data_IF_086470664459
#
_entry.id   IF_086470664459
#
_cell.length_a   1.000
_cell.length_b   1.000
_cell.length_c   1.000
_cell.angle_alpha   90.00
_cell.angle_beta   90.00
_cell.angle_gamma   90.00
#
_symmetry.space_group_name_H-M   'P 1'
#
loop_
_entity.id
_entity.type
_entity.pdbx_description
1 polymer ?
#
# COMPACT_ATOMS: atom_id res chain seq x y z
N UNK A 1 3.47 -3.51 -15.86
CA UNK A 1 2.61 -3.79 -14.51
C UNK A 1 2.26 -2.22 -13.88
N UNK A 2 0.84 -2.46 -13.04
CA UNK A 2 0.01 -1.31 -12.74
C UNK A 2 0.47 -0.10 -11.38
N UNK A 3 1.35 -0.50 -11.14
CA UNK A 3 2.09 0.77 -10.47
C UNK A 3 2.64 1.61 -10.78
N UNK A 4 3.13 3.14 -10.00
CA UNK A 4 3.23 4.21 -10.50
C UNK A 4 4.65 4.34 -11.08
N UNK A 5 5.41 3.18 -10.37
CA UNK A 5 7.02 3.21 -10.71
C UNK A 5 7.49 2.12 -11.39
N UNK A 6 8.63 1.78 -11.82
CA UNK A 6 8.51 -0.02 -12.24
C UNK A 6 9.02 -0.75 -11.16
N UNK A 7 8.93 -1.85 -10.75
CA UNK A 7 10.00 -2.49 -10.08
C UNK A 7 10.85 -2.94 -9.57
N UNK A 8 11.99 -2.95 -8.95
CA UNK A 8 12.95 -3.13 -9.08
C UNK A 8 13.60 -4.15 -9.17
N UNK A 9 12.70 -5.55 -9.15
CA UNK A 9 12.56 -6.64 -9.39
C UNK A 9 12.33 -7.36 -10.62
N UNK A 10 12.08 -6.24 -11.73
CA UNK A 10 11.50 -6.37 -13.03
C UNK A 10 11.72 -5.15 -13.53
N UNK A 11 13.18 -4.38 -13.39
CA UNK A 11 13.03 -3.00 -14.06
C UNK A 11 12.78 -3.06 -15.76
N UNK A 12 12.78 -3.87 -16.24
CA UNK A 12 12.97 -4.01 -17.91
C UNK A 12 11.36 -3.80 -18.37
N UNK A 13 10.46 -4.22 -17.59
CA UNK A 13 8.75 -4.22 -17.42
C UNK A 13 8.36 -2.74 -17.35
N UNK A 14 7.29 -2.40 -18.38
CA UNK A 14 7.06 -1.07 -18.38
C UNK A 14 5.87 -0.99 -17.26
N UNK A 15 5.95 0.46 -16.60
CA UNK A 15 4.50 0.57 -15.88
C UNK A 15 3.45 0.90 -17.28
N UNK A 16 2.43 0.95 -16.86
CA UNK A 16 0.72 1.39 -17.96
C UNK A 16 1.22 2.97 -17.38
N UNK A 17 1.60 3.59 -16.33
CA UNK A 17 1.64 5.29 -16.16
C UNK A 17 2.52 5.59 -17.45
N UNK A 18 3.76 4.39 -18.22
CA UNK A 18 4.48 5.05 -18.95
C UNK A 18 3.69 5.36 -20.44
N UNK A 19 2.51 4.65 -20.53
CA UNK A 19 1.51 4.86 -21.37
C UNK A 19 0.18 5.65 -21.43
N UNK A 20 -0.12 5.73 -20.06
CA UNK A 20 -1.31 5.87 -19.57
C UNK A 20 -1.10 6.78 -18.80
N UNK A 21 -0.81 8.57 -18.86
CA UNK A 21 -0.91 9.39 -17.97
C UNK A 21 -1.57 9.62 -16.80
N UNK A 22 -1.07 9.29 -15.71
CA UNK A 22 -2.18 9.16 -14.15
C UNK A 22 -2.35 7.60 -13.86
N UNK A 23 -2.20 6.70 -14.85
CA UNK A 23 -2.66 5.39 -14.36
C UNK A 23 -1.89 4.66 -13.15
N UNK A 24 -2.94 4.16 -12.07
CA UNK A 24 -2.12 3.50 -10.46
C UNK A 24 -3.53 2.34 -10.33
N UNK A 25 -2.90 1.29 -10.44
CA UNK A 25 -4.13 0.48 -9.88
C UNK A 25 -3.28 -0.45 -8.80
N UNK A 26 -2.27 -0.18 -7.31
CA UNK A 26 -1.65 -0.88 -6.53
C UNK A 26 -2.78 -1.47 -5.36
N UNK A 27 -2.22 -2.80 -4.90
CA UNK A 27 -3.14 -3.19 -3.68
C UNK A 27 -1.90 -2.50 -2.57
N UNK A 28 -2.93 -2.04 -0.92
CA UNK A 28 -1.83 -2.04 0.17
C UNK A 28 -2.53 -2.91 1.06
N UNK A 29 -1.41 -3.56 1.61
CA UNK A 29 -1.52 -4.23 2.81
C UNK A 29 -1.01 -3.81 4.31
N UNK A 30 -1.93 -3.35 4.73
CA UNK A 30 -1.35 -3.33 6.09
C UNK A 30 -2.05 -4.15 7.49
N UNK A 31 -1.79 -3.61 8.96
CA UNK A 31 -2.38 -4.16 10.28
C UNK A 31 -3.74 -2.73 10.50
N UNK A 32 -4.49 -3.08 10.96
CA UNK A 32 -5.16 -2.48 11.62
C UNK A 32 -5.74 -2.78 13.02
N UNK A 33 -5.56 -1.84 14.00
CA UNK A 33 -6.49 -2.35 15.28
C UNK A 33 -7.83 -2.02 15.57
N UNK A 34 -8.34 -2.02 16.52
CA UNK A 34 -9.79 -2.14 17.08
C UNK A 34 -9.88 -0.55 17.44
N UNK A 35 -11.54 -0.01 17.02
CA UNK A 35 -10.78 1.13 17.81
C UNK A 35 -11.18 0.80 18.90
N UNK A 36 -10.35 2.69 19.21
CA UNK A 36 -10.34 2.82 20.84
C UNK A 36 -9.23 2.31 21.53
N UNK A 37 -8.09 1.16 20.78
CA UNK A 37 -7.08 0.59 21.26
C UNK A 37 -6.36 1.87 21.53
N UNK A 38 -5.48 1.41 23.00
CA UNK A 38 -4.77 2.58 23.53
C UNK A 38 -3.48 3.18 22.44
N UNK A 39 -3.28 4.18 22.24
CA UNK A 39 -2.24 4.71 21.85
C UNK A 39 -0.68 4.18 21.90
N UNK A 40 -0.38 3.92 22.81
CA UNK A 40 0.68 3.16 23.51
C UNK A 40 0.78 1.55 22.95
N UNK A 41 -0.35 1.18 22.74
CA UNK A 41 -0.36 -0.30 22.48
C UNK A 41 -0.01 -0.38 20.47
N UNK A 42 -0.86 1.08 20.04
CA UNK A 42 -0.77 0.96 18.50
C UNK A 42 0.95 1.76 18.00
N UNK A 43 1.35 2.53 19.04
CA UNK A 43 2.83 3.14 18.57
C UNK A 43 3.79 1.95 19.11
N UNK A 44 3.69 1.29 20.20
CA UNK A 44 4.74 -0.03 19.88
C UNK A 44 4.33 -1.07 18.60
N UNK A 45 3.15 -1.42 18.45
CA UNK A 45 3.09 -2.45 17.27
C UNK A 45 3.90 -1.88 15.78
N UNK A 46 3.37 -0.17 15.92
CA UNK A 46 4.17 0.12 14.59
C UNK A 46 5.17 0.68 14.61
N UNK A 47 6.17 0.70 16.28
CA UNK A 47 7.28 0.78 16.07
C UNK A 47 8.27 -0.72 15.49
N UNK A 48 7.60 -1.96 15.89
CA UNK A 48 7.88 -3.03 15.70
C UNK A 48 7.61 -3.06 14.37
N UNK A 49 6.51 -3.46 13.89
CA UNK A 49 6.19 -3.45 12.38
C UNK A 49 6.88 -2.58 11.28
N UNK A 50 7.88 -1.48 11.64
CA UNK A 50 9.02 -0.56 11.30
C UNK A 50 10.24 -1.36 11.17
N UNK A 51 10.52 -1.35 12.52
CA UNK A 51 11.66 -2.65 12.33
C UNK A 51 11.57 -3.94 11.87
N UNK A 52 10.77 -4.53 11.67
CA UNK A 52 10.95 -5.24 10.66
C UNK A 52 10.33 -5.55 9.51
N UNK A 53 9.59 -4.53 8.49
CA UNK A 53 9.92 -4.02 7.65
C UNK A 53 11.46 -3.50 6.87
N UNK A 54 12.12 -2.84 8.05
CA UNK A 54 13.81 -2.65 7.72
C UNK A 54 14.19 -3.42 7.59
N UNK A 55 13.86 -4.71 8.09
CA UNK A 55 14.84 -6.28 7.57
C UNK A 55 15.35 -6.33 6.34
N UNK A 56 16.44 -6.90 5.92
CA UNK A 56 17.17 -7.11 4.66
C UNK A 56 16.22 -8.43 4.10
N UNK A 57 16.75 -9.62 5.02
CA UNK A 57 15.29 -10.70 4.57
C UNK A 57 14.10 -10.20 4.42
N UNK A 58 13.46 -9.59 5.27
CA UNK A 58 11.71 -8.95 5.02
C UNK A 58 11.84 -8.41 3.46
N UNK A 59 12.17 -7.57 3.33
CA UNK A 59 12.12 -6.81 2.12
C UNK A 59 12.81 -7.66 0.62
N UNK A 60 13.45 -8.27 1.28
CA UNK A 60 13.76 -9.50 -0.24
C UNK A 60 12.66 -10.12 -0.11
N UNK A 61 12.20 -10.56 0.88
CA UNK A 61 10.99 -11.88 0.84
C UNK A 61 9.85 -11.03 0.22
N UNK A 62 9.16 -9.56 0.62
CA UNK A 62 8.43 -8.98 0.10
C UNK A 62 8.82 -8.65 -1.55
N UNK A 63 9.99 -8.21 -2.22
CA UNK A 63 10.14 -8.33 -3.27
C UNK A 63 9.74 -9.04 -4.10
N UNK A 64 10.72 -10.67 -3.73
CA UNK A 64 10.12 -11.53 -4.70
C UNK A 64 8.48 -12.39 -4.42
N UNK A 65 7.66 -11.15 -3.76
CA UNK A 65 6.33 -11.45 -4.15
C UNK A 65 5.79 -10.50 -4.57
N UNK A 66 6.69 -9.81 -5.34
CA UNK A 66 6.44 -8.27 -5.77
C UNK A 66 5.64 -7.33 -5.32
N UNK A 67 5.89 -7.35 -3.78
CA UNK A 67 5.48 -6.05 -2.90
C UNK A 67 7.00 -5.37 -2.52
N UNK A 68 6.34 -3.91 -1.75
CA UNK A 68 7.79 -3.31 -1.88
C UNK A 68 7.06 -2.63 0.06
N UNK A 69 8.30 -3.18 0.58
CA UNK A 69 7.98 -2.25 1.78
C UNK A 69 7.33 -0.74 2.11
N UNK A 70 6.51 -0.69 2.96
CA UNK A 70 5.84 0.83 3.15
C UNK A 70 6.25 0.97 4.95
N UNK A 71 7.14 1.66 5.32
CA UNK A 71 7.15 2.09 6.13
C UNK A 71 6.61 3.43 6.62
N UNK A 72 6.11 3.61 7.90
CA UNK A 72 5.29 4.49 8.43
C UNK A 72 4.66 4.97 9.69
N UNK A 73 4.46 6.03 9.39
CA UNK A 73 3.29 6.37 10.93
C UNK A 73 1.87 5.79 10.86
N UNK A 74 1.03 5.67 11.96
CA UNK A 74 -0.25 5.24 11.78
C UNK A 74 -0.68 6.20 11.13
N UNK A 75 -0.52 7.34 11.34
CA UNK A 75 -1.44 8.73 10.65
C UNK A 75 -1.40 8.48 9.08
N UNK A 76 0.41 8.27 8.48
CA UNK A 76 0.50 8.25 7.24
C UNK A 76 -0.51 6.85 6.78
N UNK A 77 -0.52 5.79 7.49
CA UNK A 77 -1.48 4.99 6.85
C UNK A 77 -2.78 4.99 6.97
N UNK A 78 -3.61 5.80 8.09
CA UNK A 78 -4.75 6.29 7.55
C UNK A 78 -4.94 7.53 6.57
N UNK A 79 -4.11 8.01 6.16
CA UNK A 79 -4.40 9.28 5.28
C UNK A 79 -4.24 8.31 3.72
N UNK A 80 -3.51 7.63 3.49
CA UNK A 80 -3.18 6.70 2.48
C UNK A 80 -4.12 5.91 1.97
N UNK A 81 -5.12 5.40 3.51
CA UNK A 81 -6.95 4.47 3.46
C UNK A 81 -7.87 5.60 2.96
N UNK A 82 -7.60 6.83 3.39
CA UNK A 82 -8.61 7.66 3.12
C UNK A 82 -8.55 8.16 1.47
N UNK A 83 -7.29 8.20 1.05
CA UNK A 83 -6.97 8.69 -0.72
C UNK A 83 -7.17 7.50 -1.67
N UNK A 84 -6.89 6.38 -0.82
CA UNK A 84 -7.20 5.02 -1.56
C UNK A 84 -8.92 4.79 -1.72
N UNK A 85 -9.34 4.56 -0.52
CA UNK A 85 -10.84 4.78 -0.40
C UNK A 85 -11.55 5.64 -1.74
N UNK A 86 -11.84 7.09 -1.29
CA UNK A 86 -11.77 8.06 -2.43
C UNK A 86 -11.48 7.72 -3.89
N UNK A 87 -10.24 7.60 -3.99
CA UNK A 87 -9.66 7.01 -5.36
C UNK A 87 -11.31 5.73 -6.20
N UNK A 88 -11.17 4.66 -5.31
CA UNK A 88 -11.75 3.74 -5.92
C UNK A 88 -13.18 3.79 -5.51
N UNK A 89 -13.39 4.71 -4.71
CA UNK A 89 -15.03 5.16 -4.82
C UNK A 89 -15.43 5.99 -5.94
N UNK A 90 -14.51 6.97 -6.56
CA UNK A 90 -15.12 7.51 -7.51
C UNK A 90 -14.90 6.60 -8.85
N UNK A 91 -14.20 5.25 -8.75
CA UNK A 91 -13.81 4.30 -10.26
C UNK A 91 -15.41 3.63 -10.12
N UNK A 92 -15.56 2.93 -8.49
CA UNK A 92 -16.65 1.88 -8.52
C UNK A 92 -17.71 3.02 -8.84
N UNK A 93 -18.39 4.23 -9.00
CA UNK A 93 -19.03 5.16 -9.49
C UNK A 93 -19.70 4.99 -10.28
N UNK A 94 -17.92 5.93 -11.37
CA UNK A 94 -17.89 5.73 -12.82
C UNK A 94 -18.33 4.90 -13.67
N UNK A 95 -17.62 3.39 -13.28
CA UNK A 95 -18.21 1.81 -13.82
C UNK A 95 -19.37 0.88 -13.33
N UNK A 96 -20.13 1.74 -12.21
CA UNK A 96 -21.45 1.40 -11.86
C UNK A 96 -21.61 0.22 -11.58
N UNK A 97 -20.49 -0.16 -10.80
CA UNK A 97 -20.36 -1.58 -10.22
C UNK A 97 -20.81 -1.71 -8.89
N UNK A 98 -21.71 -2.70 -9.01
CA UNK A 98 -22.52 -3.39 -7.81
C UNK A 98 -21.86 -4.78 -7.08
N UNK A 99 -21.99 -4.37 -5.85
CA UNK A 99 -21.78 -5.45 -4.64
C UNK A 99 -23.52 -6.19 -4.80
N UNK A 100 -23.11 -7.56 -5.05
CA UNK A 100 -24.64 -8.33 -4.53
C UNK A 100 -24.58 -8.69 -3.10
#
# INVERSE_FOLDING_TARGET
MTSATRSAALPDVPTVAEYVSGYEATAVYGCGAPKNTPTEIVDKLNHEINAILGDAKVKARLANLGGTALAGSPADYAKLLAETTEKWAKVIRAANIKVD
#
